data_IF_374714670227
#
_entry.id   IF_374714670227
#
_cell.length_a   1.000
_cell.length_b   1.000
_cell.length_c   1.000
_cell.angle_alpha   90.00
_cell.angle_beta   90.00
_cell.angle_gamma   90.00
#
_symmetry.space_group_name_H-M   'P 1'
#
loop_
_entity.id
_entity.type
_entity.pdbx_description
1 polymer ?
#
# COMPACT_ATOMS: atom_id res chain seq x y z
N UNK A 1 4.66 3.51 21.99
CA UNK A 1 4.34 2.69 20.85
C UNK A 1 5.60 2.18 20.50
N UNK A 2 5.90 0.75 20.35
CA UNK A 2 7.32 0.42 19.58
C UNK A 2 6.96 -0.34 18.63
N UNK A 3 7.66 0.32 17.52
CA UNK A 3 7.59 -0.52 16.32
C UNK A 3 8.93 -1.47 16.18
N UNK A 4 8.44 -2.50 15.28
CA UNK A 4 9.51 -3.56 15.41
C UNK A 4 9.66 -4.23 14.29
N UNK A 5 10.72 -4.82 13.49
CA UNK A 5 11.10 -5.94 12.30
C UNK A 5 10.15 -6.55 11.84
N UNK A 6 9.77 -6.52 10.85
CA UNK A 6 8.73 -7.82 10.55
C UNK A 6 8.99 -8.99 11.03
N UNK A 7 10.49 -8.95 10.80
CA UNK A 7 10.62 -10.86 11.06
C UNK A 7 10.80 -11.01 12.33
N UNK A 8 11.07 -9.79 13.67
CA UNK A 8 10.64 -10.54 14.78
C UNK A 8 9.21 -10.60 15.33
N UNK A 9 8.53 -10.38 14.42
CA UNK A 9 6.69 -10.94 14.68
C UNK A 9 6.44 -12.09 14.70
N UNK A 10 5.89 -12.34 15.53
CA UNK A 10 4.92 -13.67 15.61
C UNK A 10 3.87 -13.91 14.56
N UNK A 11 3.56 -15.33 14.31
CA UNK A 11 2.44 -15.62 13.68
C UNK A 11 1.29 -14.54 13.67
N UNK A 12 0.51 -14.69 14.79
CA UNK A 12 -0.55 -14.20 15.47
C UNK A 12 -0.64 -12.58 15.10
N UNK A 13 0.76 -12.30 15.57
CA UNK A 13 0.75 -10.30 15.46
C UNK A 13 1.05 -10.27 14.07
N UNK A 14 1.41 -10.39 13.14
CA UNK A 14 1.26 -10.64 11.97
C UNK A 14 -0.14 -10.99 11.33
N UNK A 15 -0.75 -11.94 11.46
CA UNK A 15 -2.29 -12.03 11.04
C UNK A 15 -3.35 -11.13 11.69
N UNK A 16 -2.83 -10.63 12.71
CA UNK A 16 -3.56 -9.28 13.38
C UNK A 16 -3.41 -8.15 12.70
N UNK A 17 -2.64 -7.55 12.01
CA UNK A 17 -1.70 -6.58 11.40
C UNK A 17 -2.58 -6.97 9.56
N UNK A 18 -2.83 -7.98 9.17
CA UNK A 18 -3.01 -8.71 8.39
C UNK A 18 -5.02 -8.14 7.99
N UNK A 19 -5.49 -8.92 9.10
CA UNK A 19 -6.61 -8.62 9.32
C UNK A 19 -6.72 -6.73 9.61
N UNK A 20 -6.30 -6.46 10.49
CA UNK A 20 -6.62 -4.76 10.66
C UNK A 20 -6.14 -4.01 9.20
N UNK A 21 -5.27 -4.49 7.96
CA UNK A 21 -5.50 -3.76 6.83
C UNK A 21 -6.55 -4.08 6.22
N UNK A 22 -7.02 -5.50 5.90
CA UNK A 22 -8.47 -5.76 5.67
C UNK A 22 -9.59 -5.31 6.11
N UNK A 23 -9.69 -4.73 7.32
CA UNK A 23 -10.58 -4.26 8.02
C UNK A 23 -10.68 -1.84 7.67
N UNK A 24 -9.56 -1.70 7.14
CA UNK A 24 -9.22 -0.31 6.65
C UNK A 24 -10.03 -0.49 5.18
N UNK A 25 -9.94 -1.43 4.57
CA UNK A 25 -10.19 -1.49 2.91
C UNK A 25 -11.92 -1.55 3.30
N UNK A 26 -12.81 -2.27 4.25
CA UNK A 26 -14.02 -2.60 4.47
C UNK A 26 -14.98 -1.31 5.42
N UNK A 27 -14.53 -0.88 5.97
CA UNK A 27 -14.71 0.34 6.69
C UNK A 27 -14.73 1.90 6.38
N UNK A 28 -15.83 2.77 6.60
CA UNK A 28 -15.04 4.22 6.18
C UNK A 28 -14.33 4.56 7.10
N UNK A 29 -13.51 5.70 6.88
CA UNK A 29 -12.64 6.57 7.47
C UNK A 29 -13.25 6.97 8.52
N UNK A 30 -12.80 7.44 9.25
CA UNK A 30 -12.94 8.21 10.81
C UNK A 30 -12.49 9.75 9.82
N UNK A 31 -11.89 9.89 9.03
CA UNK A 31 -11.46 11.15 8.54
C UNK A 31 -12.59 11.59 7.18
N UNK A 32 -13.34 10.47 6.75
CA UNK A 32 -14.52 11.56 5.72
C UNK A 32 -15.05 9.79 5.57
N UNK A 33 -16.23 9.85 6.12
CA UNK A 33 -16.85 8.45 6.09
C UNK A 33 -17.19 7.96 4.75
N UNK A 34 -17.41 9.24 3.03
CA UNK A 34 -17.71 8.72 2.23
C UNK A 34 -16.48 8.03 1.27
N UNK A 35 -15.52 7.75 2.37
CA UNK A 35 -14.33 6.75 1.57
C UNK A 35 -13.85 5.27 2.79
N UNK A 36 -14.10 4.44 2.09
CA UNK A 36 -12.70 3.79 3.67
C UNK A 36 -12.18 3.74 3.88
N UNK A 37 -11.77 3.40 5.17
CA UNK A 37 -10.41 4.05 5.97
C UNK A 37 -9.27 3.84 5.28
N UNK A 38 -8.89 2.54 4.13
CA UNK A 38 -7.49 2.61 3.46
C UNK A 38 -7.96 3.67 2.19
N UNK A 39 -9.32 3.91 1.50
CA UNK A 39 -9.07 4.68 -0.11
C UNK A 39 -8.82 6.33 0.70
N UNK A 40 -9.75 6.66 2.09
CA UNK A 40 -9.27 7.77 2.44
C UNK A 40 -7.40 7.92 2.81
N UNK A 41 -6.79 7.55 3.31
CA UNK A 41 -5.09 7.53 2.59
C UNK A 41 -4.71 7.50 1.61
N UNK A 42 -5.02 6.43 0.81
CA UNK A 42 -4.84 6.69 -0.77
C UNK A 42 -4.67 7.89 -1.19
N UNK A 43 -6.16 8.69 -1.35
CA UNK A 43 -6.49 9.78 -1.68
C UNK A 43 -5.83 11.14 -0.82
N UNK A 44 -5.32 10.78 0.12
CA UNK A 44 -4.58 11.71 0.52
C UNK A 44 -3.50 12.02 0.57
N UNK A 45 -2.61 10.54 0.26
CA UNK A 45 -1.12 10.42 -0.33
C UNK A 45 -0.99 10.89 -1.59
N UNK A 46 -2.01 10.73 -2.78
CA UNK A 46 -2.44 11.15 -4.23
C UNK A 46 -2.41 12.30 -4.24
N UNK A 47 -2.97 13.05 -3.50
CA UNK A 47 -3.05 14.70 -3.11
C UNK A 47 -1.68 15.00 -2.80
N UNK A 48 -1.07 15.00 -1.84
CA UNK A 48 0.15 14.86 -1.30
C UNK A 48 1.45 14.30 -2.61
N UNK A 49 1.10 14.16 -3.57
CA UNK A 49 1.92 13.83 -4.68
C UNK A 49 1.64 14.67 -6.37
N UNK A 50 1.07 16.37 -5.67
CA UNK A 50 0.96 16.90 -6.35
C UNK A 50 2.26 17.91 -6.30
N UNK A 51 3.06 18.54 -6.46
CA UNK A 51 3.92 19.31 -6.77
C UNK A 51 4.16 20.92 -5.56
N UNK A 52 2.43 21.23 -5.98
CA UNK A 52 1.70 22.60 -4.79
C UNK A 52 1.82 22.25 -3.63
N UNK A 53 1.63 20.72 -3.23
CA UNK A 53 1.46 20.21 -1.80
C UNK A 53 2.66 20.19 -0.90
N UNK A 54 3.94 20.14 -2.04
CA UNK A 54 5.79 20.10 -1.18
C UNK A 54 5.59 19.11 0.15
N UNK A 55 5.15 18.02 -0.06
CA UNK A 55 5.39 17.22 0.85
C UNK A 55 6.40 16.16 -0.07
N UNK A 56 6.66 15.51 -0.90
CA UNK A 56 7.80 14.67 -1.47
C UNK A 56 9.19 15.04 -1.56
N UNK A 57 9.62 16.31 -2.36
CA UNK A 57 10.03 16.92 -2.84
C UNK A 57 10.44 18.06 -1.58
N UNK A 58 10.40 17.98 -0.79
CA UNK A 58 10.48 18.79 0.02
C UNK A 58 10.65 18.63 1.75
N UNK A 59 11.24 19.69 2.39
CA UNK A 59 11.41 19.25 4.31
C UNK A 59 9.75 18.81 4.91
N UNK A 60 8.78 18.68 4.29
CA UNK A 60 7.49 18.16 4.71
C UNK A 60 7.50 16.92 4.85
N UNK A 61 8.24 16.34 4.23
CA UNK A 61 8.82 14.69 3.68
C UNK A 61 8.09 13.88 4.64
N UNK A 62 9.40 13.93 5.69
CA UNK A 62 9.33 12.85 7.50
C UNK A 62 8.29 13.40 7.77
N UNK A 63 7.73 14.83 8.36
CA UNK A 63 6.98 15.32 9.50
C UNK A 63 5.28 14.52 9.01
N UNK A 64 5.35 15.17 7.32
CA UNK A 64 3.89 14.41 6.88
C UNK A 64 3.84 12.91 6.81
N UNK A 65 4.61 12.03 6.37
CA UNK A 65 4.55 10.13 6.47
C UNK A 65 4.85 9.95 7.92
N UNK A 66 5.26 10.97 8.62
CA UNK A 66 5.43 10.04 9.75
C UNK A 66 4.11 10.43 10.90
N UNK A 67 3.25 11.33 10.73
CA UNK A 67 1.67 11.77 10.68
C UNK A 67 0.78 10.58 10.27
N UNK A 68 1.19 10.80 8.64
CA UNK A 68 0.34 9.79 8.27
C UNK A 68 0.64 8.19 8.60
N UNK A 69 1.30 7.96 9.20
CA UNK A 69 1.80 6.49 9.55
C UNK A 69 0.82 6.55 11.08
N UNK A 70 0.85 7.82 11.47
CA UNK A 70 0.20 7.59 13.14
C UNK A 70 -1.03 7.55 13.23
N UNK A 71 -1.71 8.29 11.87
CA UNK A 71 -3.36 8.07 11.70
C UNK A 71 -3.54 6.66 10.85
N UNK A 72 -2.80 6.03 10.13
CA UNK A 72 -3.30 4.34 9.87
C UNK A 72 -3.16 3.64 10.88
N UNK A 73 -2.08 3.83 11.59
CA UNK A 73 -2.08 3.02 12.43
C UNK A 73 -2.98 3.27 13.71
N UNK A 74 -3.58 4.48 13.94
CA UNK A 74 -4.83 4.87 14.55
C UNK A 74 -6.04 4.04 14.28
N UNK A 75 -6.43 4.03 12.94
CA UNK A 75 -7.55 3.41 12.30
C UNK A 75 -7.14 1.98 12.43
N UNK A 76 -6.21 1.37 12.42
CA UNK A 76 -6.07 -0.06 12.51
C UNK A 76 -6.26 -0.41 14.01
N UNK A 77 -6.15 0.23 15.00
CA UNK A 77 -6.69 -0.02 16.03
C UNK A 77 -7.92 0.37 16.45
N UNK A 78 -8.49 1.25 16.08
CA UNK A 78 -9.97 1.27 16.05
C UNK A 78 -10.46 0.33 15.33
N UNK A 79 -10.48 -0.41 14.26
CA UNK A 79 -10.85 -1.76 12.98
C UNK A 79 -10.93 -2.76 13.96
N UNK A 80 -9.20 -2.92 14.76
CA UNK A 80 -9.56 -4.14 15.45
C UNK A 80 -9.90 -4.64 16.91
N UNK A 81 -10.13 -2.89 17.58
CA UNK A 81 -10.28 -3.17 18.97
C UNK A 81 -8.76 -3.43 20.05
N UNK A 82 -7.71 -3.13 19.48
CA UNK A 82 -6.30 -3.94 19.54
C UNK A 82 -5.78 -2.71 19.85
N UNK A 83 -5.86 -1.43 20.98
CA UNK A 83 -4.81 -0.53 20.87
C UNK A 83 -3.78 -0.55 20.98
N UNK A 84 -2.99 -1.60 21.03
CA UNK A 84 -1.87 -2.47 21.58
C UNK A 84 -0.60 -2.49 20.25
N UNK A 85 -1.48 -2.78 19.07
CA UNK A 85 -1.44 -2.62 17.35
C UNK A 85 -0.25 -1.52 17.10
N UNK A 86 0.79 -2.18 16.48
CA UNK A 86 1.46 -0.98 16.15
C UNK A 86 2.26 -1.58 14.70
N UNK A 87 2.41 -0.60 13.97
CA UNK A 87 3.05 -0.99 12.44
C UNK A 87 4.65 -1.40 12.47
N UNK A 88 4.19 -2.34 12.26
CA UNK A 88 5.87 -3.16 12.07
C UNK A 88 6.42 -1.98 10.84
N UNK A 89 8.15 -2.13 11.13
CA UNK A 89 9.01 -1.72 9.88
C UNK A 89 9.73 -3.07 8.97
N UNK A 90 9.64 -2.91 7.74
CA UNK A 90 10.59 -3.66 6.97
C UNK A 90 11.65 -3.05 7.04
N UNK A 91 12.99 -3.59 6.99
CA UNK A 91 14.36 -3.66 7.23
C UNK A 91 14.92 -3.66 5.50
N UNK A 92 14.56 -3.32 4.45
CA UNK A 92 14.96 -3.51 2.74
C UNK A 92 16.47 -3.83 2.96
N UNK A 93 16.80 -3.42 3.86
CA UNK A 93 19.21 -4.10 3.67
C UNK A 93 19.02 -5.39 4.53
N UNK A 94 17.95 -5.68 5.02
CA UNK A 94 18.20 -7.77 5.51
C UNK A 94 17.15 -8.76 5.08
N UNK A 95 17.68 -9.34 4.17
CA UNK A 95 17.01 -10.33 3.09
C UNK A 95 15.66 -11.05 4.03
N UNK A 96 16.20 -11.27 5.38
CA UNK A 96 15.70 -12.08 6.37
C UNK A 96 14.05 -11.16 6.72
N UNK A 97 13.92 -9.83 6.87
CA UNK A 97 13.02 -8.77 6.89
C UNK A 97 12.56 -9.03 5.52
N UNK A 98 12.88 -8.79 4.55
CA UNK A 98 12.11 -9.06 3.01
C UNK A 98 11.80 -10.59 2.93
N UNK A 99 12.50 -11.60 3.40
CA UNK A 99 11.32 -12.69 3.27
C UNK A 99 10.35 -12.93 4.25
N UNK A 100 10.42 -12.09 5.47
CA UNK A 100 9.29 -12.05 5.95
C UNK A 100 8.20 -10.79 5.53
N UNK A 101 8.71 -9.72 5.32
CA UNK A 101 7.73 -9.05 4.59
C UNK A 101 6.98 -9.52 3.93
N UNK A 102 7.14 -10.15 2.50
CA UNK A 102 6.31 -10.90 1.93
C UNK A 102 6.43 -12.64 1.71
N UNK A 103 6.55 -12.89 2.41
CA UNK A 103 5.71 -13.91 2.99
C UNK A 103 4.44 -14.41 3.07
N UNK A 104 3.62 -15.44 2.33
CA UNK A 104 2.03 -15.47 2.25
C UNK A 104 1.47 -15.62 3.00
N UNK A 105 2.00 -15.47 4.36
CA UNK A 105 1.35 -15.06 5.68
C UNK A 105 1.07 -13.65 5.79
N UNK A 106 2.01 -13.13 5.37
CA UNK A 106 1.55 -11.37 5.53
C UNK A 106 1.77 -10.67 4.22
N UNK A 107 2.40 -9.94 3.53
CA UNK A 107 1.88 -9.11 2.27
C UNK A 107 1.80 -9.73 0.92
N UNK A 108 2.35 -11.30 1.10
CA UNK A 108 2.52 -12.09 0.04
C UNK A 108 3.48 -11.26 -1.23
N UNK A 109 4.28 -12.50 -2.09
CA UNK A 109 5.38 -11.97 -3.06
C UNK A 109 5.04 -11.12 -4.25
N UNK A 110 5.59 -11.61 -4.91
CA UNK A 110 5.21 -11.08 -6.75
C UNK A 110 4.48 -11.70 -7.29
N UNK A 111 3.67 -11.02 -8.12
CA UNK A 111 2.43 -11.56 -8.62
C UNK A 111 2.86 -12.44 -10.13
N UNK A 112 1.40 -12.75 -10.98
CA UNK A 112 1.75 -13.87 -11.71
C UNK A 112 2.32 -13.53 -12.92
N UNK A 113 3.47 -13.26 -13.36
CA UNK A 113 3.52 -12.56 -14.85
C UNK A 113 2.68 -13.36 -15.98
N UNK A 114 2.36 -14.62 -15.93
CA UNK A 114 1.56 -14.80 -17.24
C UNK A 114 0.07 -13.83 -16.87
N UNK A 115 -0.23 -13.20 -15.62
CA UNK A 115 -1.37 -12.96 -15.88
C UNK A 115 -0.65 -10.83 -15.00
N UNK A 116 -0.33 -10.78 -15.79
CA UNK A 116 -0.16 -9.20 -15.65
C UNK A 116 0.52 -8.79 -14.13
N UNK A 117 1.78 -10.03 -13.12
CA UNK A 117 1.85 -9.34 -11.89
C UNK A 117 0.47 -8.71 -11.49
N UNK A 118 -0.22 -9.95 -11.22
CA UNK A 118 -1.35 -9.94 -9.54
C UNK A 118 -1.64 -10.94 -8.93
N UNK A 119 -1.45 -10.07 -7.80
CA UNK A 119 -1.63 -11.06 -6.39
C UNK A 119 -2.05 -12.09 -6.87
N UNK A 120 -1.83 -13.57 -6.08
CA UNK A 120 -2.53 -14.89 -5.79
C UNK A 120 -3.91 -14.42 -5.53
N UNK A 121 -4.83 -15.00 -5.87
CA UNK A 121 -6.80 -15.00 -5.80
C UNK A 121 -6.97 -15.61 -4.36
N UNK A 122 -5.77 -16.27 -4.29
CA UNK A 122 -6.39 -16.67 -2.69
C UNK A 122 -5.70 -15.78 -1.34
N UNK A 123 -4.71 -15.24 -1.87
CA UNK A 123 -4.17 -14.19 -1.09
C UNK A 123 -4.59 -12.86 -0.44
N UNK A 124 -4.72 -12.78 1.48
CA UNK A 124 -5.38 -11.34 1.67
C UNK A 124 -5.75 -10.18 0.80
N UNK A 125 -4.40 -10.11 -0.11
CA UNK A 125 -4.21 -9.17 -0.95
C UNK A 125 -4.51 -9.34 -2.19
N UNK A 126 -5.41 -10.50 -2.06
CA UNK A 126 -5.77 -10.91 -3.80
C UNK A 126 -7.18 -10.31 -4.16
N UNK A 127 -7.70 -10.51 -5.39
CA UNK A 127 -8.64 -9.54 -5.91
C UNK A 127 -10.08 -9.70 -5.42
N UNK A 128 -10.28 -10.97 -4.59
CA UNK A 128 -11.51 -11.28 -4.10
C UNK A 128 -11.78 -10.75 -2.47
N UNK A 129 -10.46 -10.25 -1.70
CA UNK A 129 -10.31 -9.46 -0.56
C UNK A 129 -10.27 -7.88 -0.49
N UNK A 130 -9.64 -7.94 -1.56
CA UNK A 130 -8.71 -6.50 -2.05
C UNK A 130 -8.54 -5.65 -3.30
N UNK A 131 -9.38 -5.23 -3.29
CA UNK A 131 -9.40 -4.47 -4.71
C UNK A 131 -9.47 -2.26 -4.60
N UNK A 132 -8.83 -2.21 -5.96
CA UNK A 132 -8.27 -1.07 -5.61
C UNK A 132 -9.37 -0.46 -6.27
N UNK A 133 -10.34 0.88 -5.90
CA UNK A 133 -11.60 1.49 -6.08
C UNK A 133 -11.03 2.24 -7.67
N UNK A 134 -12.09 1.86 -8.43
CA UNK A 134 -12.07 3.16 -10.14
C UNK A 134 -11.08 3.96 -9.92
N UNK A 135 -11.61 4.85 -9.13
CA UNK A 135 -10.85 6.06 -8.98
C UNK A 135 -8.98 5.97 -8.86
N UNK A 136 -8.97 5.24 -8.26
CA UNK A 136 -7.17 5.02 -7.75
C UNK A 136 -6.23 4.05 -8.86
N UNK A 137 -6.84 3.70 -9.67
CA UNK A 137 -6.44 2.89 -10.78
C UNK A 137 -5.34 3.70 -11.25
N UNK A 138 -3.90 3.47 -11.14
CA UNK A 138 -3.28 4.68 -12.00
C UNK A 138 -2.49 3.98 -12.64
N UNK A 139 -2.30 2.60 -13.17
CA UNK A 139 -1.81 1.76 -14.66
C UNK A 139 -2.68 0.83 -14.97
N UNK A 140 -2.16 0.53 -16.55
CA UNK A 140 -3.58 -0.24 -17.57
C UNK A 140 -4.10 -1.78 -16.79
N UNK A 141 -2.96 -1.83 -16.21
CA UNK A 141 -2.49 -3.91 -15.43
C UNK A 141 -3.91 -3.77 -14.37
N UNK A 142 -3.85 -2.23 -13.66
CA UNK A 142 -5.20 -2.69 -12.78
C UNK A 142 -6.47 -2.54 -13.15
N UNK A 143 -6.26 -1.69 -14.41
CA UNK A 143 -8.05 -1.38 -15.61
C UNK A 143 -8.14 -2.55 -15.58
N UNK A 144 -7.28 -3.61 -16.37
CA UNK A 144 -7.57 -4.85 -17.16
C UNK A 144 -8.04 -5.66 -15.81
N UNK A 145 -7.22 -6.05 -14.82
CA UNK A 145 -7.50 -6.89 -13.54
C UNK A 145 -8.63 -6.24 -12.53
N UNK A 146 -9.36 -5.80 -13.47
CA UNK A 146 -10.69 -4.69 -12.37
C UNK A 146 -10.24 -4.65 -11.07
N UNK A 147 -9.00 -3.71 -10.81
CA UNK A 147 -8.25 -3.56 -9.50
C UNK A 147 -7.90 -4.36 -8.69
N UNK A 148 -7.03 -5.10 -9.43
CA UNK A 148 -6.44 -6.44 -8.74
C UNK A 148 -4.89 -5.54 -8.05
N UNK A 149 -4.94 -5.76 -6.81
CA UNK A 149 -2.79 -5.57 -6.92
C UNK A 149 -1.85 -6.19 -7.73
N UNK A 150 -0.94 -5.18 -8.12
CA UNK A 150 -0.12 -5.84 -9.13
C UNK A 150 1.15 -5.38 -8.82
N UNK A 151 2.06 -6.52 -8.31
CA UNK A 151 3.65 -6.20 -7.80
C UNK A 151 4.61 -7.43 -9.17
N UNK A 152 5.81 -6.58 -9.22
CA UNK A 152 6.29 -7.42 -9.81
C UNK A 152 8.00 -7.12 -9.47
N UNK A 153 8.22 -7.66 -8.64
CA UNK A 153 9.89 -7.97 -8.03
C UNK A 153 11.07 -7.86 -9.00
N UNK A 154 11.98 -6.66 -8.26
CA UNK A 154 13.06 -6.79 -9.61
C UNK A 154 12.54 -6.33 -10.91
N UNK A 155 11.30 -6.21 -11.04
CA UNK A 155 11.10 -5.88 -13.31
C UNK A 155 11.15 -4.36 -13.00
N UNK A 156 11.69 -3.24 -12.14
CA UNK A 156 11.57 -1.77 -12.12
C UNK A 156 10.76 -1.08 -13.17
N UNK A 157 9.26 -1.05 -13.28
CA UNK A 157 8.28 -0.56 -13.43
C UNK A 157 8.63 1.22 -12.86
N UNK A 158 9.64 1.78 -11.98
CA UNK A 158 9.93 2.58 -11.42
C UNK A 158 8.87 3.82 -12.27
N UNK A 159 7.77 4.40 -11.25
CA UNK A 159 6.56 5.22 -11.62
C UNK A 159 7.31 6.45 -12.35
N UNK A 160 7.20 6.90 -13.91
CA UNK A 160 7.52 7.38 -14.39
C UNK A 160 7.66 9.05 -13.91
N UNK A 161 8.40 9.69 -13.50
CA UNK A 161 8.29 10.97 -13.67
C UNK A 161 7.57 11.85 -14.78
N UNK A 162 6.24 11.77 -15.03
CA UNK A 162 5.84 12.43 -15.96
C UNK A 162 5.72 14.15 -15.94
N UNK A 163 6.38 14.28 -16.83
CA UNK A 163 6.99 15.94 -17.22
C UNK A 163 5.91 16.81 -17.57
N UNK A 164 5.48 15.49 -18.72
CA UNK A 164 4.14 16.23 -19.12
C UNK A 164 2.83 16.47 -19.11
N UNK A 165 2.80 16.13 -17.39
CA UNK A 165 1.67 16.15 -16.66
C UNK A 165 2.00 16.97 -15.15
N UNK A 166 2.36 18.25 -15.32
CA UNK A 166 2.69 19.05 -13.61
C UNK A 166 1.70 18.78 -12.73
N UNK A 167 1.01 17.75 -13.01
CA UNK A 167 -0.08 17.62 -11.86
C UNK A 167 0.03 16.67 -10.75
N UNK A 168 1.19 15.67 -10.83
CA UNK A 168 1.67 14.13 -10.43
C UNK A 168 2.61 13.92 -10.74
N UNK A 169 3.53 13.51 -9.29
CA UNK A 169 4.79 12.97 -9.88
C UNK A 169 5.39 11.36 -9.67
N UNK A 170 4.17 11.02 -9.66
CA UNK A 170 3.49 9.13 -9.53
C UNK A 170 2.96 8.52 -10.40
N UNK A 171 3.03 8.74 -11.35
CA UNK A 171 2.17 7.93 -12.67
C UNK A 171 2.64 6.80 -13.13
N UNK A 172 2.22 6.06 -13.78
CA UNK A 172 2.59 4.48 -14.33
C UNK A 172 3.24 5.32 -15.68
N UNK A 173 4.20 4.86 -16.21
CA UNK A 173 4.75 5.05 -17.64
C UNK A 173 3.57 4.86 -18.90
N UNK A 174 2.65 5.15 -19.54
CA UNK A 174 2.01 4.76 -20.38
C UNK A 174 2.93 4.26 -21.78
N UNK A 175 4.06 4.19 -21.82
CA UNK A 175 5.27 3.45 -23.25
C UNK A 175 5.94 3.14 -22.56
N UNK A 176 5.42 1.34 -21.94
CA UNK A 176 6.36 0.86 -21.75
C UNK A 176 5.89 -0.48 -22.70
N UNK A 177 6.63 -0.75 -23.83
CA UNK A 177 6.18 -1.55 -24.89
C UNK A 177 6.14 -3.30 -24.52
N UNK A 178 6.65 -3.22 -23.39
CA UNK A 178 6.62 -5.01 -22.78
C UNK A 178 5.08 -4.53 -21.64
N UNK A 179 4.15 -5.19 -22.21
CA UNK A 179 3.03 -5.78 -21.13
C UNK A 179 1.26 -4.54 -21.31
#
# INVERSE_FOLDING_TARGET
MISRNIKDLSAAEKEQLVSGFQALQHRPSSFDARLSARDYFVQAHITATIPSELKHAAWKFFPWHRELMFRVTSEIRLATGNSSLTLPYWDWTDPDSSFATFADTFMGGSGDPANAFAVDQKHPFGPTRWRISPQFRTIAAEQRTNGTLIRSFGNGLLACVDRAREERYFLGCDHHPYG
#
